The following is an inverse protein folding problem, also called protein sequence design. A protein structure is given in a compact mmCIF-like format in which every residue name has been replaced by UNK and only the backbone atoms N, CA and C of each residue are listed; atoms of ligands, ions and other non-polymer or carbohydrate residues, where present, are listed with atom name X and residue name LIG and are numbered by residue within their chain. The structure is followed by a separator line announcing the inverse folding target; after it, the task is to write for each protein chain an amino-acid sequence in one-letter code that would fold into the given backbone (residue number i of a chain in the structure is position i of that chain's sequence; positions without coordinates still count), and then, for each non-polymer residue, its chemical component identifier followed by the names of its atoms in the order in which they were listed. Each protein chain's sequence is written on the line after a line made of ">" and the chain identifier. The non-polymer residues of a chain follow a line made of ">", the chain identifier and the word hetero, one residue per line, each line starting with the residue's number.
data_IF_933345324727
#
_entry.id   IF_933345324727
#
_cell.length_a   1.000
_cell.length_b   1.000
_cell.length_c   1.000
_cell.angle_alpha   90.00
_cell.angle_beta   90.00
_cell.angle_gamma   90.00
#
_symmetry.space_group_name_H-M   'P 1'
#
loop_
_entity.id
_entity.type
_entity.pdbx_description
1 polymer ?
#
# COMPACT_ATOMS: atom_id res chain seq x y z
N UNK A 1 -1.52 33.95 2.64
CA UNK A 1 -2.58 33.71 2.42
C UNK A 1 -2.89 32.67 1.06
N UNK A 2 -2.81 33.25 0.72
CA UNK A 2 -2.30 32.28 -1.07
C UNK A 2 -1.42 31.39 -0.53
N UNK A 3 -0.42 31.42 0.16
CA UNK A 3 0.83 30.01 0.69
C UNK A 3 -0.05 29.05 1.31
N UNK A 4 -0.86 29.24 1.87
CA UNK A 4 -1.57 28.26 3.19
C UNK A 4 -2.64 27.77 1.97
N UNK A 5 -3.36 28.47 0.93
CA UNK A 5 -4.47 27.83 -0.17
C UNK A 5 -3.96 26.69 -0.95
N UNK A 6 -2.72 26.92 -1.35
CA UNK A 6 -1.63 25.95 -1.88
C UNK A 6 -1.54 24.70 -0.87
N UNK A 7 -0.75 24.94 0.02
CA UNK A 7 -0.75 23.67 0.58
C UNK A 7 -1.42 23.08 0.64
N UNK A 8 -2.60 24.03 0.87
CA UNK A 8 -4.19 22.42 1.35
C UNK A 8 -4.18 22.09 0.05
N UNK A 9 -4.36 22.34 -1.40
CA UNK A 9 -4.35 22.18 -2.58
C UNK A 9 -3.54 20.60 -2.65
N UNK A 10 -2.47 20.86 -2.38
CA UNK A 10 -1.21 20.02 -2.89
C UNK A 10 -1.68 18.53 -1.47
N UNK A 11 -1.62 18.95 -0.42
CA UNK A 11 -2.16 17.90 0.95
C UNK A 11 -3.12 16.97 0.72
N UNK A 12 -4.25 18.10 0.13
CA UNK A 12 -5.72 16.77 -0.43
C UNK A 12 -5.47 16.22 -1.52
N UNK A 13 -4.85 16.73 -2.40
CA UNK A 13 -4.36 16.01 -3.98
C UNK A 13 -3.14 14.27 -3.45
N UNK A 14 -1.99 14.95 -2.54
CA UNK A 14 -1.71 13.84 -2.27
C UNK A 14 -2.25 12.82 -1.43
N UNK A 15 -2.78 13.14 -0.51
CA UNK A 15 -4.01 11.85 0.08
C UNK A 15 -4.98 11.53 -0.74
N UNK A 16 -5.48 11.76 -1.67
CA UNK A 16 -6.11 11.36 -2.66
C UNK A 16 -5.68 10.36 -3.46
N UNK A 17 -4.30 10.52 -3.49
CA UNK A 17 -3.18 9.62 -4.14
C UNK A 17 -2.61 8.45 -3.64
N UNK A 18 -2.43 8.83 -2.27
CA UNK A 18 -2.09 7.77 -1.31
C UNK A 18 -3.06 6.36 -1.49
N UNK A 19 -4.46 7.13 -0.94
CA UNK A 19 -5.83 6.29 -0.99
C UNK A 19 -6.14 5.90 -1.90
N UNK A 20 -5.66 6.06 -3.24
CA UNK A 20 -6.01 5.38 -4.45
C UNK A 20 -4.95 4.26 -4.74
N UNK A 21 -3.62 4.14 -4.10
CA UNK A 21 -2.28 3.47 -3.93
C UNK A 21 -2.66 2.63 -3.14
N UNK A 22 -3.41 2.85 -1.80
CA UNK A 22 -3.75 2.19 -0.91
C UNK A 22 -4.75 1.02 -1.21
N UNK A 23 -5.41 1.62 -2.02
CA UNK A 23 -6.35 0.27 -2.48
C UNK A 23 -6.00 -0.58 -3.42
N UNK A 24 -5.34 -0.08 -4.22
CA UNK A 24 -4.45 -0.99 -5.32
C UNK A 24 -3.38 -1.89 -4.77
N UNK A 25 -3.03 -1.45 -3.54
CA UNK A 25 -2.09 -2.25 -2.70
C UNK A 25 -2.97 -3.20 -1.93
N UNK A 26 -4.27 -2.64 -1.52
CA UNK A 26 -5.18 -3.98 -0.98
C UNK A 26 -5.64 -5.46 -1.76
N UNK A 27 -5.56 -4.71 -2.67
CA UNK A 27 -6.23 -5.19 -4.16
C UNK A 27 -4.89 -6.26 -4.60
N UNK A 28 -3.62 -6.00 -4.71
CA UNK A 28 -2.72 -6.79 -5.12
C UNK A 28 -2.26 -7.69 -4.09
N UNK A 29 -2.33 -7.02 -2.99
CA UNK A 29 -2.27 -8.32 -1.35
C UNK A 29 -3.63 -9.24 -1.38
N UNK A 30 -4.62 -9.04 -1.48
CA UNK A 30 -5.65 -10.01 -1.49
C UNK A 30 -5.15 -11.06 -2.55
N UNK A 31 -4.98 -10.69 -4.15
CA UNK A 31 -4.31 -12.08 -5.04
C UNK A 31 -3.11 -12.84 -4.51
N UNK A 32 -2.03 -12.12 -3.78
CA UNK A 32 -1.41 -12.75 -3.11
C UNK A 32 -1.38 -13.62 -2.25
N UNK A 33 -2.06 -13.18 -1.13
CA UNK A 33 -2.76 -13.97 0.11
C UNK A 33 -3.43 -14.58 0.37
N UNK A 34 -4.09 -14.42 -0.36
CA UNK A 34 -5.61 -15.73 -0.69
C UNK A 34 -5.28 -16.95 -1.08
N UNK A 35 -4.64 -16.95 -2.27
CA UNK A 35 -4.37 -17.95 -2.74
C UNK A 35 -3.39 -19.09 -1.62
N UNK A 36 -2.23 -18.35 -1.36
CA UNK A 36 -1.66 -18.92 0.09
C UNK A 36 -2.63 -19.24 1.35
N UNK A 37 -3.79 -19.26 1.59
CA UNK A 37 -4.47 -19.48 2.41
C UNK A 37 -5.11 -20.66 2.52
N UNK A 38 -5.47 -20.19 1.29
CA UNK A 38 -6.61 -21.76 0.39
C UNK A 38 -5.65 -23.22 0.56
N UNK A 39 -4.38 -22.84 -0.18
CA UNK A 39 -3.21 -23.54 -0.44
C UNK A 39 -2.97 -24.50 1.41
N UNK A 40 -2.64 -23.38 2.41
CA UNK A 40 -2.46 -23.90 3.94
C UNK A 40 -3.25 -24.96 4.13
N UNK A 41 -5.42 -23.89 3.89
CA UNK A 41 -6.52 -24.61 4.72
C UNK A 41 -6.54 -26.22 4.07
N UNK A 42 -6.19 -26.05 2.61
CA UNK A 42 -6.35 -27.83 1.74
C UNK A 42 -5.60 -28.33 2.38
N UNK A 43 -4.12 -28.24 2.67
CA UNK A 43 -2.75 -28.95 3.00
C UNK A 43 -3.53 -29.44 4.52
N UNK A 44 -3.83 -28.40 4.94
CA UNK A 44 -3.28 -29.16 6.63
C UNK A 44 -4.84 -29.29 7.46
N UNK A 45 -5.90 -29.38 6.92
CA UNK A 45 -7.93 -29.35 7.20
C UNK A 45 -8.79 -29.86 5.69
N UNK A 46 -7.90 -30.40 4.70
CA UNK A 46 -9.09 -30.81 3.77
C UNK A 46 -10.32 -31.09 4.09
N UNK A 47 -10.29 -31.77 5.03
CA UNK A 47 -12.09 -31.74 5.06
C UNK A 47 -13.22 -30.52 5.41
N UNK A 48 -11.81 -29.37 6.17
CA UNK A 48 -12.61 -28.23 6.30
C UNK A 48 -12.21 -27.13 5.94
N UNK A 49 -13.51 -26.44 5.03
CA UNK A 49 -12.71 -25.19 4.16
C UNK A 49 -13.19 -24.05 4.90
N UNK A 50 -12.56 -23.76 6.29
CA UNK A 50 -12.12 -22.86 6.81
C UNK A 50 -11.50 -21.22 5.83
N UNK A 51 -10.85 -21.48 5.08
CA UNK A 51 -10.97 -20.48 3.88
C UNK A 51 -11.86 -19.78 3.74
N UNK A 52 -13.01 -20.01 3.17
CA UNK A 52 -13.63 -19.42 3.25
C UNK A 52 -14.36 -18.03 3.87
N UNK A 53 -14.24 -18.52 5.44
CA UNK A 53 -14.25 -17.27 6.06
C UNK A 53 -13.12 -15.81 5.78
N UNK A 54 -12.22 -16.43 5.17
CA UNK A 54 -10.73 -15.70 4.47
C UNK A 54 -11.30 -14.87 3.95
N UNK A 55 -11.84 -15.64 2.94
CA UNK A 55 -12.17 -15.07 1.37
C UNK A 55 -13.39 -14.15 1.99
N UNK A 56 -14.10 -14.64 2.35
CA UNK A 56 -15.50 -13.50 2.85
C UNK A 56 -15.04 -12.29 3.49
N UNK A 57 -14.31 -12.26 4.51
CA UNK A 57 -13.95 -11.20 5.06
C UNK A 57 -12.90 -10.23 4.60
N UNK A 58 -12.45 -10.96 3.36
CA UNK A 58 -10.99 -10.13 2.92
C UNK A 58 -11.58 -9.46 1.52
N UNK A 59 -13.32 -10.21 0.73
CA UNK A 59 -13.75 -9.62 0.15
C UNK A 59 -14.43 -8.13 0.34
N UNK A 60 -15.31 -8.46 1.55
CA UNK A 60 -16.30 -7.16 2.65
C UNK A 60 -15.04 -6.02 2.15
N UNK A 61 -14.22 -6.37 2.82
CA UNK A 61 -12.80 -5.46 3.50
C UNK A 61 -12.55 -4.89 2.05
N UNK A 62 -11.86 -5.40 1.01
CA UNK A 62 -11.81 -4.86 -0.49
C UNK A 62 -12.90 -3.85 -0.78
N UNK A 63 -14.02 -4.35 -1.07
CA UNK A 63 -15.30 -3.77 -1.01
C UNK A 63 -15.63 -2.52 -0.28
N UNK A 64 -15.57 -2.27 1.29
CA UNK A 64 -15.63 -1.23 2.24
C UNK A 64 -14.25 -0.42 1.56
N UNK A 65 -13.04 -0.28 1.30
CA UNK A 65 -11.88 -0.02 0.90
C UNK A 65 -12.59 0.51 -0.33
N UNK A 66 -12.82 -0.04 -1.29
CA UNK A 66 -13.10 0.34 -2.67
C UNK A 66 -14.40 1.93 -2.43
N UNK A 67 -15.34 1.21 -1.96
CA UNK A 67 -16.44 2.66 -2.06
C UNK A 67 -15.74 3.58 -0.98
N UNK A 68 -15.03 3.67 -0.22
CA UNK A 68 -14.66 4.65 0.44
C UNK A 68 -13.45 5.66 -0.36
N UNK A 69 -12.71 4.70 -1.08
CA UNK A 69 -11.60 5.00 -1.82
C UNK A 69 -12.42 6.00 -3.35
N UNK A 70 -13.53 5.42 -4.07
CA UNK A 70 -14.03 5.76 -5.01
C UNK A 70 -15.35 6.49 -5.00
N UNK A 71 -16.10 6.50 -3.83
CA UNK A 71 -17.03 7.12 -3.72
C UNK A 71 -16.90 8.51 -2.44
N UNK A 72 -16.63 7.97 -1.59
CA UNK A 72 -17.11 8.55 -0.14
C UNK A 72 -15.78 9.64 0.11
N UNK A 73 -14.74 9.57 -0.57
CA UNK A 73 -13.78 10.48 -0.43
C UNK A 73 -13.80 11.07 -1.70
N UNK A 74 -14.09 11.24 -3.11
CA UNK A 74 -14.62 11.70 -4.08
C UNK A 74 -15.90 12.73 -3.82
N UNK A 75 -16.79 12.67 -3.16
CA UNK A 75 -18.26 13.21 -2.58
C UNK A 75 -17.34 14.57 -1.48
N UNK A 76 -16.72 13.90 -0.54
CA UNK A 76 -16.01 14.88 0.55
C UNK A 76 -15.11 16.01 -0.21
N UNK A 77 -14.40 15.35 -1.24
CA UNK A 77 -13.62 16.41 -2.26
C UNK A 77 -14.44 17.64 -2.93
N UNK A 78 -15.96 16.86 -3.36
CA UNK A 78 -17.11 18.20 -3.88
C UNK A 78 -17.59 18.70 -3.11
N UNK A 79 -17.76 18.25 -1.85
CA UNK A 79 -18.54 19.04 -0.73
C UNK A 79 -18.12 20.51 -0.27
N UNK A 80 -16.66 20.90 -0.80
CA UNK A 80 -16.09 22.03 -0.48
C UNK A 80 -17.19 23.10 -1.31
N UNK A 81 -18.31 23.41 -1.49
CA UNK A 81 -18.92 24.47 -1.88
C UNK A 81 -18.22 25.65 -1.42
N UNK A 82 -17.86 26.02 0.15
CA UNK A 82 -17.38 27.01 0.80
C UNK A 82 -15.91 27.44 0.14
N UNK A 83 -15.43 27.03 -1.05
CA UNK A 83 -14.60 27.23 -1.65
C UNK A 83 -14.92 27.90 -3.03
N UNK A 84 -15.68 27.21 -3.59
CA UNK A 84 -16.39 28.60 -4.43
C UNK A 84 -16.33 30.25 -4.58
N UNK A 85 -16.00 30.84 -3.12
CA UNK A 85 -15.54 32.21 -2.91
C UNK A 85 -14.22 32.20 -3.23
N UNK A 86 -12.93 31.21 -2.91
CA UNK A 86 -11.79 31.71 -3.35
C UNK A 86 -11.48 31.44 -5.01
N UNK A 87 -11.88 30.79 -5.48
CA UNK A 87 -11.87 30.31 -7.17
C UNK A 87 -12.29 31.85 -7.76
N UNK A 88 -12.46 32.66 -7.39
CA UNK A 88 -12.90 34.02 -8.13
C UNK A 88 -11.60 35.14 -8.50
N UNK A 89 -10.24 34.41 -7.86
CA UNK A 89 -8.84 34.71 -7.86
C UNK A 89 -8.03 34.02 -8.41
N UNK A 90 -8.08 32.97 -8.89
CA UNK A 90 -7.33 32.66 -10.03
C UNK A 90 -7.81 31.95 -10.84
N UNK A 91 -7.64 32.92 -11.76
CA UNK A 91 -6.80 33.02 -13.25
C UNK A 91 -5.35 33.58 -13.12
N UNK A 92 -4.60 31.81 -13.26
CA UNK A 92 -2.96 31.89 -13.27
C UNK A 92 -2.74 30.41 -13.13
N UNK A 93 -2.17 30.31 -13.96
CA UNK A 93 -1.25 28.80 -14.38
C UNK A 93 -0.38 28.57 -13.21
N UNK A 94 -0.68 28.52 -11.67
CA UNK A 94 0.02 28.41 -10.42
C UNK A 94 1.06 27.71 -10.40
N UNK A 95 2.57 28.37 -10.84
CA UNK A 95 3.46 27.03 -11.06
C UNK A 95 4.06 26.99 -9.41
N UNK A 96 3.99 25.79 -8.88
CA UNK A 96 4.38 25.49 -7.69
C UNK A 96 5.39 26.23 -7.10
N UNK A 97 5.77 27.40 -6.44
CA UNK A 97 7.29 27.86 -6.17
C UNK A 97 8.10 26.85 -5.73
N UNK A 98 9.19 27.02 -6.57
CA UNK A 98 10.31 26.11 -6.21
C UNK A 98 10.49 25.45 -5.00
N UNK A 99 10.63 26.20 -4.12
CA UNK A 99 10.76 25.60 -2.70
C UNK A 99 9.85 24.44 -2.46
N UNK A 100 8.49 24.54 -2.67
CA UNK A 100 7.57 23.50 -2.44
C UNK A 100 7.70 22.05 -3.13
N UNK A 101 8.17 22.44 -4.17
CA UNK A 101 8.83 21.18 -5.29
C UNK A 101 9.91 20.13 -4.63
N UNK A 102 11.28 21.10 -3.85
CA UNK A 102 12.01 20.91 -3.26
C UNK A 102 11.86 20.28 -1.78
N UNK A 103 10.85 20.83 -1.22
CA UNK A 103 10.34 19.89 -0.17
C UNK A 103 9.78 18.72 -0.05
N UNK A 104 8.79 18.48 -1.22
CA UNK A 104 8.24 17.28 -1.35
C UNK A 104 9.62 16.30 -2.04
N UNK A 105 10.06 16.70 -2.70
CA UNK A 105 10.99 15.71 -3.56
C UNK A 105 12.07 14.98 -2.25
N UNK A 106 12.31 15.84 -1.53
CA UNK A 106 13.32 15.48 0.08
C UNK A 106 12.49 14.70 0.66
N UNK A 107 11.53 14.84 1.29
CA UNK A 107 10.56 13.89 2.03
C UNK A 107 10.02 12.85 1.48
N UNK A 108 9.46 12.57 0.14
CA UNK A 108 9.48 11.59 -0.40
C UNK A 108 10.77 10.64 -0.86
N UNK A 109 11.58 10.94 -1.28
CA UNK A 109 13.22 10.45 -0.88
C UNK A 109 13.54 9.93 0.53
N UNK A 110 13.32 10.91 1.47
CA UNK A 110 13.19 10.22 2.99
C UNK A 110 12.50 9.32 3.37
N UNK A 111 11.51 9.20 3.00
CA UNK A 111 10.40 8.42 2.99
C UNK A 111 11.16 7.06 2.07
N UNK A 112 11.31 7.38 1.28
CA UNK A 112 11.80 5.73 0.11
C UNK A 112 13.68 5.55 0.97
N UNK A 113 13.86 5.73 1.33
CA UNK A 113 15.10 5.53 2.43
C UNK A 113 14.86 4.65 3.70
N UNK A 114 13.91 5.39 4.40
CA UNK A 114 13.11 4.40 5.19
C UNK A 114 12.80 3.30 5.27
N UNK A 115 11.83 2.98 4.01
CA UNK A 115 11.27 1.77 3.57
C UNK A 115 12.23 0.88 2.84
N UNK A 116 13.05 1.39 2.02
CA UNK A 116 14.30 0.57 1.76
C UNK A 116 15.42 -0.32 2.96
N UNK A 117 15.47 0.63 3.72
CA UNK A 117 16.11 0.30 5.43
C UNK A 117 15.36 -0.49 6.05
N UNK A 118 14.25 -0.43 5.84
CA UNK A 118 13.01 -1.70 6.95
C UNK A 118 13.25 -2.91 6.15
N UNK A 119 12.91 -2.54 5.00
CA UNK A 119 13.01 -4.12 3.56
C UNK A 119 14.09 -4.73 3.71
N UNK A 120 15.68 -4.25 4.05
CA UNK A 120 16.76 -5.09 4.33
C UNK A 120 17.01 -5.71 5.87
N UNK A 121 16.04 -4.87 6.90
CA UNK A 121 16.43 -5.19 7.93
C UNK A 121 15.11 -6.95 8.09
N UNK A 122 13.89 -6.46 7.45
CA UNK A 122 12.89 -8.28 7.63
C UNK A 122 14.19 -8.81 6.97
N UNK A 123 14.13 -8.59 5.35
CA UNK A 123 15.14 -9.49 4.87
C UNK A 123 16.02 -10.33 5.57
N UNK A 124 17.25 -9.90 6.26
CA UNK A 124 18.23 -10.02 7.06
C UNK A 124 17.68 -10.98 8.37
N UNK A 125 17.01 -10.37 9.39
CA UNK A 125 15.87 -11.42 10.02
C UNK A 125 15.05 -12.82 9.52
N UNK A 126 14.92 -12.33 8.54
CA UNK A 126 14.27 -13.63 7.80
C UNK A 126 15.16 -14.74 6.96
N UNK A 127 16.58 -14.28 6.93
CA UNK A 127 17.24 -14.98 6.14
C UNK A 127 18.00 -16.16 7.68
N UNK A 128 18.09 -15.08 8.69
CA UNK A 128 18.62 -15.49 10.44
C UNK A 128 17.21 -16.78 10.73
N UNK A 129 16.12 -16.05 10.63
CA UNK A 129 15.37 -17.32 11.58
C UNK A 129 14.97 -18.70 10.56
N UNK A 130 14.73 -18.37 9.06
CA UNK A 130 14.21 -19.83 8.67
C UNK A 130 15.44 -20.87 8.45
N UNK A 131 16.62 -20.52 8.58
CA UNK A 131 17.66 -21.56 9.36
C UNK A 131 17.10 -22.49 10.33
N UNK A 132 16.81 -21.04 11.52
CA UNK A 132 16.60 -21.89 13.07
C UNK A 132 15.50 -22.19 12.97
N UNK A 133 14.39 -21.74 12.29
CA UNK A 133 13.03 -22.67 12.32
C UNK A 133 13.10 -23.82 11.87
N UNK A 134 13.53 -24.04 10.30
CA UNK A 134 13.80 -25.69 9.72
C UNK A 134 14.63 -26.49 10.88
N UNK A 135 15.68 -26.11 11.67
CA UNK A 135 16.62 -26.77 12.32
C UNK A 135 15.34 -27.08 13.72
N UNK A 136 14.97 -25.92 14.55
CA UNK A 136 14.18 -26.61 15.34
C UNK A 136 13.13 -27.50 15.07
N UNK A 137 12.28 -27.64 13.73
CA UNK A 137 11.22 -28.01 13.41
C UNK A 137 11.81 -29.52 13.37
N UNK A 138 12.52 -30.08 12.36
CA UNK A 138 13.41 -31.01 12.43
C UNK A 138 13.96 -31.72 13.69
N UNK A 139 14.15 -30.97 14.26
CA UNK A 139 14.46 -31.83 15.92
C UNK A 139 13.36 -32.18 16.77
N UNK A 140 12.32 -31.42 16.89
CA UNK A 140 11.28 -31.42 17.79
C UNK A 140 10.40 -32.19 17.42
N UNK A 141 9.78 -31.67 16.11
CA UNK A 141 8.84 -32.61 15.72
C UNK A 141 8.73 -32.56 14.03
N UNK A 142 9.50 -33.71 13.63
CA UNK A 142 10.08 -33.73 12.42
C UNK A 142 8.98 -34.50 11.59
N UNK A 143 7.72 -35.08 12.06
CA UNK A 143 6.37 -35.69 11.50
C UNK A 143 5.96 -34.96 10.99
N UNK A 144 5.83 -33.80 11.41
CA UNK A 144 5.15 -32.42 10.88
C UNK A 144 6.15 -31.07 10.63
N UNK A 145 6.04 -31.29 9.53
CA UNK A 145 6.95 -30.04 8.44
C UNK A 145 6.46 -28.61 8.62
N UNK A 146 5.82 -28.24 9.68
CA UNK A 146 5.35 -27.23 9.99
C UNK A 146 6.43 -26.05 9.46
N UNK A 147 7.59 -26.14 9.06
CA UNK A 147 8.81 -25.51 9.19
C UNK A 147 8.31 -24.78 7.23
N UNK A 148 7.39 -25.45 6.62
CA UNK A 148 7.17 -25.34 5.22
C UNK A 148 5.89 -24.07 5.66
N UNK A 149 4.78 -24.26 5.94
CA UNK A 149 3.97 -22.95 6.71
C UNK A 149 4.50 -21.88 6.86
N UNK A 150 5.45 -21.83 7.89
CA UNK A 150 6.55 -20.35 8.39
C UNK A 150 7.28 -20.03 7.10
N UNK A 151 7.97 -21.03 5.99
CA UNK A 151 9.02 -20.12 5.01
C UNK A 151 7.81 -19.41 4.33
N UNK A 152 6.83 -20.05 3.93
CA UNK A 152 6.00 -19.47 3.12
C UNK A 152 5.25 -18.26 3.40
N UNK A 153 5.22 -17.56 4.60
CA UNK A 153 4.80 -16.80 5.09
C UNK A 153 5.62 -16.30 5.18
N UNK A 154 6.92 -16.33 5.87
CA UNK A 154 7.97 -15.39 5.33
C UNK A 154 8.29 -14.94 4.46
N UNK A 155 8.01 -15.76 3.29
CA UNK A 155 8.66 -15.34 1.63
C UNK A 155 7.76 -14.49 1.26
N UNK A 156 6.71 -15.11 1.60
CA UNK A 156 5.01 -13.87 0.92
C UNK A 156 5.22 -12.31 1.88
N UNK A 157 5.74 -12.58 3.13
CA UNK A 157 5.99 -11.39 3.57
C UNK A 157 6.96 -10.37 3.10
N UNK A 158 8.44 -10.94 3.14
CA UNK A 158 9.55 -9.81 2.32
C UNK A 158 8.75 -9.56 0.49
N UNK A 159 7.82 -10.57 -0.14
CA UNK A 159 7.42 -10.41 -1.63
C UNK A 159 6.89 -8.60 -1.49
N UNK A 160 5.85 -9.30 -0.14
CA UNK A 160 4.87 -7.84 -0.16
C UNK A 160 6.00 -6.30 0.34
N UNK A 161 6.79 -6.57 1.00
CA UNK A 161 7.64 -5.55 1.47
C UNK A 161 8.51 -5.11 -0.18
N UNK A 162 9.09 -6.04 -0.36
CA UNK A 162 9.82 -5.20 -2.21
C UNK A 162 9.01 -5.32 -3.36
N UNK A 163 7.56 -5.66 -3.01
CA UNK A 163 6.56 -5.25 -4.13
C UNK A 163 5.79 -3.73 -3.90
N UNK A 164 5.99 -3.29 -2.37
CA UNK A 164 5.71 -1.89 -1.57
C UNK A 164 5.98 -0.88 -2.27
N UNK A 165 7.59 -1.16 -2.63
CA UNK A 165 8.86 -0.56 -2.76
C UNK A 165 9.45 -0.66 -4.26
N UNK A 166 9.31 -1.55 -5.03
CA UNK A 166 9.67 -1.33 -6.25
C UNK A 166 8.55 -2.05 -7.02
N UNK A 167 7.43 -2.94 -6.54
CA UNK A 167 6.43 -3.71 -7.86
C UNK A 167 5.63 -2.59 -8.17
N UNK A 168 5.04 -1.43 -7.36
CA UNK A 168 3.96 -0.60 -7.73
C UNK A 168 4.81 0.54 -9.02
N UNK A 169 6.20 1.03 -8.87
CA UNK A 169 6.98 1.86 -10.09
C UNK A 169 6.30 0.36 -11.57
N UNK A 170 7.13 -0.92 -11.41
CA UNK A 170 6.87 -1.72 -12.89
C UNK A 170 4.82 -2.02 -12.88
N UNK A 171 3.84 -1.08 -12.16
CA UNK A 171 2.29 -2.11 -12.50
C UNK A 171 2.28 -0.03 -13.32
N UNK A 172 3.50 0.69 -13.56
CA UNK A 172 2.58 2.19 -13.61
C UNK A 172 2.24 2.85 -12.58
N UNK A 173 2.19 2.34 -11.17
CA UNK A 173 1.37 3.20 -10.18
C UNK A 173 2.95 3.62 -9.81
N UNK A 174 4.06 4.07 -10.52
CA UNK A 174 5.26 4.89 -9.73
C UNK A 174 5.02 6.28 -9.41
N UNK A 175 6.29 6.96 -9.49
CA UNK A 175 6.36 8.30 -8.70
C UNK A 175 6.47 9.00 -9.86
N UNK A 176 6.54 8.80 -11.50
CA UNK A 176 5.54 9.86 -12.57
C UNK A 176 4.20 9.69 -12.64
N UNK A 177 3.33 8.68 -12.91
CA UNK A 177 1.99 8.63 -12.12
C UNK A 177 1.79 9.25 -11.15
N UNK A 178 1.85 9.47 -9.72
CA UNK A 178 2.04 9.93 -8.55
C UNK A 178 1.87 11.35 -9.01
N UNK A 179 3.09 12.00 -9.56
CA UNK A 179 2.69 13.20 -9.62
C UNK A 179 2.11 13.71 -10.99
N UNK A 180 1.85 13.08 -11.72
CA UNK A 180 0.50 12.99 -13.25
C UNK A 180 -0.81 13.47 -12.50
N UNK A 181 -0.87 12.16 -11.51
CA UNK A 181 -2.32 11.99 -10.26
C UNK A 181 -2.41 13.64 -9.78
N UNK A 182 -1.71 13.99 -9.32
CA UNK A 182 -1.51 15.40 -8.43
C UNK A 182 -1.86 16.00 -8.84
N UNK A 183 -1.05 16.34 -10.21
CA UNK A 183 -1.47 17.43 -11.01
C UNK A 183 -2.89 17.72 -11.12
N UNK A 184 -2.99 16.67 -11.56
CA UNK A 184 -5.05 16.70 -11.97
C UNK A 184 -5.71 16.99 -11.24
N UNK A 185 -5.34 16.20 -10.08
CA UNK A 185 -6.41 17.05 -8.55
C UNK A 185 -5.99 18.09 -8.11
N UNK A 186 -4.60 18.85 -8.35
CA UNK A 186 -5.00 20.21 -8.00
C UNK A 186 -5.16 21.47 -8.92
N UNK A 187 -5.37 21.03 -10.54
CA UNK A 187 -5.88 21.70 -11.41
C UNK A 187 -7.40 21.92 -10.94
#
# INVERSE_FOLDING_TARGET
>A
MKDQSINYRIVKAQKRVEEIKGFYSHLVSTFLILPFIVFVNLYTFPDYHWFWFAVGGWAVGLVIHAINVFFISQISMGEDWKNKKMQSYMNEEEILPEKYLNEIYYMEAKKKVKEIKGFYAHLFVSLVAIPIIIYVNLTYVPEFKFFWLAVGGITISILMHWLGIYGFEAFGLGRSWEREKIKQFIQ
#
